data_IF_062838397637
#
_entry.id   IF_062838397637
#
_cell.length_a   1.000
_cell.length_b   1.000
_cell.length_c   1.000
_cell.angle_alpha   90.00
_cell.angle_beta   90.00
_cell.angle_gamma   90.00
#
_symmetry.space_group_name_H-M   'P 1'
#
loop_
_entity.id
_entity.type
_entity.pdbx_description
1 polymer ?
#
# COMPACT_ATOMS: atom_id res chain seq x y z
N UNK A 1 6.44 -25.35 8.75
CA UNK A 1 5.79 -25.37 7.48
C UNK A 1 4.29 -25.66 7.90
N UNK A 2 3.25 -25.93 8.85
CA UNK A 2 1.64 -26.09 8.92
C UNK A 2 1.74 -24.93 9.74
N UNK A 3 2.84 -24.47 11.17
CA UNK A 3 2.67 -23.58 11.94
C UNK A 3 2.67 -21.94 11.23
N UNK A 4 3.53 -21.49 10.20
CA UNK A 4 4.19 -20.11 9.47
C UNK A 4 3.00 -20.02 8.60
N UNK A 5 2.25 -21.11 8.06
CA UNK A 5 0.81 -20.29 6.90
C UNK A 5 -0.29 -20.15 7.95
N UNK A 6 -0.45 -20.41 9.27
CA UNK A 6 -1.33 -20.17 10.40
C UNK A 6 -1.17 -18.79 11.03
N UNK A 7 0.00 -18.89 10.82
CA UNK A 7 0.33 -17.33 11.37
C UNK A 7 0.14 -16.18 10.52
N UNK A 8 0.46 -16.74 9.43
CA UNK A 8 0.26 -15.22 8.34
C UNK A 8 -1.78 -15.04 8.19
N UNK A 9 -2.32 -16.24 8.52
CA UNK A 9 -3.35 -16.23 8.01
C UNK A 9 -4.38 -15.53 9.43
N UNK A 10 -3.50 -15.72 10.47
CA UNK A 10 -3.88 -14.92 11.86
C UNK A 10 -2.97 -13.85 12.11
N UNK A 11 -2.58 -13.07 11.45
CA UNK A 11 -1.77 -11.85 11.06
C UNK A 11 -2.58 -11.18 10.30
N UNK A 12 -3.60 -11.80 9.61
CA UNK A 12 -4.41 -11.00 8.42
C UNK A 12 -5.60 -10.59 8.88
N UNK A 13 -6.07 -11.89 9.95
CA UNK A 13 -7.21 -11.56 10.57
C UNK A 13 -7.13 -10.68 11.63
N UNK A 14 -6.27 -10.42 12.38
CA UNK A 14 -5.96 -9.05 13.05
C UNK A 14 -6.08 -8.14 12.90
N UNK A 15 -5.08 -8.05 11.70
CA UNK A 15 -5.44 -6.21 10.68
C UNK A 15 -6.73 -6.51 10.61
N UNK A 16 -7.54 -7.29 10.11
CA UNK A 16 -9.06 -6.65 9.76
C UNK A 16 -9.50 -6.12 11.46
N UNK A 17 -9.46 -6.40 12.50
CA UNK A 17 -10.20 -6.30 13.94
C UNK A 17 -9.17 -4.68 14.53
N UNK A 18 -7.61 -4.87 14.05
CA UNK A 18 -7.01 -3.57 13.77
C UNK A 18 -7.93 -2.15 14.09
N UNK A 19 -7.83 -1.03 14.75
CA UNK A 19 -8.27 -0.30 15.22
C UNK A 19 -7.41 1.05 15.94
N UNK A 20 -6.21 1.15 15.93
CA UNK A 20 -5.36 1.93 16.70
C UNK A 20 -4.82 2.68 15.14
N UNK A 21 -4.67 2.55 14.10
CA UNK A 21 -4.26 2.91 13.00
C UNK A 21 -4.63 2.39 11.98
N UNK A 22 -4.66 3.11 10.34
CA UNK A 22 -4.99 2.45 9.31
C UNK A 22 -3.41 1.17 8.94
N UNK A 23 -4.08 -0.12 8.77
CA UNK A 23 -3.10 -0.48 8.39
C UNK A 23 -3.24 -1.84 7.17
N UNK A 24 -2.56 -2.41 6.38
CA UNK A 24 -2.29 -3.46 5.52
C UNK A 24 -1.51 -4.58 5.68
N UNK A 25 -2.09 -5.19 5.08
CA UNK A 25 -0.86 -6.44 4.58
C UNK A 25 -0.46 -6.84 3.44
N UNK A 26 0.57 -6.82 2.65
CA UNK A 26 0.15 -6.90 1.30
C UNK A 26 1.58 -8.10 0.51
N UNK A 27 1.23 -8.55 -0.55
CA UNK A 27 2.47 -9.67 -1.00
C UNK A 27 3.52 -9.15 -1.51
N UNK A 28 4.28 -10.03 -1.88
CA UNK A 28 5.72 -9.40 -2.33
C UNK A 28 5.24 -9.23 -4.49
N UNK A 29 4.03 -9.40 -4.79
CA UNK A 29 3.93 -8.18 -5.86
C UNK A 29 3.47 -7.49 -5.69
N UNK A 30 2.93 -6.72 -4.30
CA UNK A 30 2.09 -5.84 -4.03
C UNK A 30 1.02 -5.71 -4.22
N UNK A 31 -0.05 -6.74 -3.86
CA UNK A 31 -1.67 -6.87 -4.02
C UNK A 31 -2.00 -6.94 -2.34
N UNK A 32 -2.46 -6.54 -2.15
CA UNK A 32 -3.13 -5.85 -0.44
C UNK A 32 -3.88 -7.29 -0.51
N UNK A 33 -3.54 -8.25 0.45
CA UNK A 33 -3.75 -9.45 1.07
C UNK A 33 -5.12 -8.98 2.87
N UNK A 34 -4.82 -8.38 3.48
CA UNK A 34 -5.55 -7.73 4.16
C UNK A 34 -5.48 -5.99 4.58
N UNK A 35 -6.51 -5.52 4.66
CA UNK A 35 -6.72 -4.18 5.30
C UNK A 35 -7.75 -3.89 6.23
N UNK A 36 -7.68 -2.92 7.09
CA UNK A 36 -8.33 -2.26 7.97
C UNK A 36 -9.34 -1.66 7.38
N UNK A 37 -10.62 -1.18 8.05
CA UNK A 37 -11.31 -0.06 7.38
C UNK A 37 -11.20 1.01 7.36
N UNK A 38 -10.07 1.60 8.45
CA UNK A 38 -9.12 2.36 8.13
C UNK A 38 -8.61 3.11 7.08
N UNK A 39 -7.61 2.20 6.92
CA UNK A 39 -6.83 1.81 5.64
C UNK A 39 -7.63 2.36 4.18
N UNK A 40 -8.80 1.47 4.14
CA UNK A 40 -9.74 1.42 2.70
C UNK A 40 -10.44 2.93 3.22
N UNK A 41 -10.96 3.36 3.78
CA UNK A 41 -11.06 5.12 3.76
C UNK A 41 -9.90 6.02 3.50
N UNK A 42 -8.84 5.61 3.35
CA UNK A 42 -7.88 6.55 2.93
C UNK A 42 -8.21 6.75 1.35
N UNK A 43 -7.42 5.47 0.59
CA UNK A 43 -7.29 4.96 -0.67
C UNK A 43 -8.05 4.03 -1.11
N UNK A 44 -8.71 4.31 -2.18
CA UNK A 44 -9.26 2.56 -3.29
C UNK A 44 -7.76 1.25 -2.98
N UNK A 45 -7.11 2.07 -3.83
CA UNK A 45 -5.74 1.69 -3.51
C UNK A 45 -5.65 0.20 -2.13
N UNK A 46 -5.85 0.44 -1.06
CA UNK A 46 -5.60 0.01 -0.32
C UNK A 46 -7.06 -1.47 0.33
N UNK A 47 -7.89 -1.40 -0.67
CA UNK A 47 -8.79 -2.30 -0.77
C UNK A 47 -8.21 -3.55 -0.85
N UNK A 48 -9.06 -4.74 -0.19
CA UNK A 48 -7.94 -5.87 -0.32
C UNK A 48 -8.12 -6.42 -2.06
N UNK A 49 -7.34 -7.35 -2.76
CA UNK A 49 -7.38 -7.34 -4.00
C UNK A 49 -6.49 -6.49 -5.06
N UNK A 50 -7.02 -5.53 -4.47
CA UNK A 50 -6.24 -4.33 -5.14
C UNK A 50 -4.49 -4.64 -5.34
N UNK A 51 -4.18 -4.56 -6.40
CA UNK A 51 -2.15 -4.22 -6.77
C UNK A 51 -1.84 -3.18 -6.69
N UNK A 52 -1.40 -2.56 -5.92
CA UNK A 52 -0.71 -0.78 -6.02
C UNK A 52 0.08 -0.60 -7.11
N UNK A 53 0.59 -1.36 -7.67
CA UNK A 53 1.19 -1.21 -8.40
C UNK A 53 0.61 -1.13 -9.91
N UNK A 54 -0.17 -1.39 -10.28
CA UNK A 54 -1.34 -1.24 -11.00
C UNK A 54 -2.38 0.03 -10.78
N UNK A 55 -2.59 -0.28 -9.60
CA UNK A 55 -3.76 1.06 -9.28
C UNK A 55 -2.63 2.59 -9.51
N UNK A 56 -1.39 2.39 -8.96
CA UNK A 56 -0.39 3.48 -9.11
C UNK A 56 -0.22 3.88 -10.70
N UNK A 57 0.16 3.02 -11.64
CA UNK A 57 0.39 3.10 -13.16
C UNK A 57 -0.20 3.04 -13.87
N UNK A 58 -1.60 2.37 -14.05
CA UNK A 58 -2.90 2.44 -14.82
C UNK A 58 -4.28 2.58 -14.39
N UNK A 59 -4.59 2.19 -13.32
CA UNK A 59 -5.78 2.84 -12.94
C UNK A 59 -6.19 4.46 -12.73
N UNK A 60 -4.95 5.06 -11.78
CA UNK A 60 -5.03 6.75 -11.56
C UNK A 60 -4.18 7.23 -12.70
N UNK A 61 -3.86 6.91 -13.93
CA UNK A 61 -2.80 7.44 -14.45
C UNK A 61 -3.05 8.93 -14.92
N UNK A 62 -4.27 9.29 -14.23
CA UNK A 62 -4.87 11.40 -14.73
C UNK A 62 -4.17 11.56 -13.87
N UNK A 63 -3.28 11.43 -12.86
CA UNK A 63 -2.46 12.08 -11.69
C UNK A 63 -1.38 12.60 -11.89
N UNK A 64 -0.52 12.45 -13.68
CA UNK A 64 0.84 12.80 -13.67
C UNK A 64 0.69 14.24 -13.36
N UNK A 65 2.13 15.06 -13.29
CA UNK A 65 2.41 15.87 -12.60
C UNK A 65 2.00 16.27 -10.92
N UNK A 66 1.82 15.63 -10.56
CA UNK A 66 1.68 15.52 -9.02
C UNK A 66 2.60 15.08 -8.25
N UNK A 67 3.67 16.42 -7.92
CA UNK A 67 5.03 15.91 -7.27
C UNK A 67 4.44 14.57 -6.33
N UNK A 68 3.11 14.61 -4.92
CA UNK A 68 3.28 13.83 -4.60
C UNK A 68 3.19 12.27 -5.21
N UNK A 69 2.75 11.99 -6.28
CA UNK A 69 2.51 11.03 -7.10
C UNK A 69 3.39 10.65 -7.43
N UNK A 70 4.33 11.29 -8.05
CA UNK A 70 5.29 10.51 -8.30
C UNK A 70 6.19 10.62 -7.97
N UNK A 71 6.49 10.84 -6.39
CA UNK A 71 7.50 9.88 -5.46
C UNK A 71 6.32 9.15 -5.25
N UNK A 72 5.45 8.63 -5.26
CA UNK A 72 4.63 7.39 -5.15
C UNK A 72 4.89 6.38 -5.92
N UNK A 73 4.97 6.75 -6.94
CA UNK A 73 4.92 5.47 -8.38
C UNK A 73 6.42 4.77 -8.33
N UNK A 74 7.37 6.73 -8.01
CA UNK A 74 8.98 6.05 -7.97
C UNK A 74 8.99 4.74 -6.71
N UNK A 75 8.62 5.09 -5.76
CA UNK A 75 8.57 3.89 -4.66
C UNK A 75 8.27 3.03 -4.86
N UNK A 76 6.96 2.44 -5.61
CA UNK A 76 6.15 1.63 -5.88
C UNK A 76 7.23 0.62 -6.79
N UNK A 77 7.75 1.44 -7.49
CA UNK A 77 8.72 0.58 -8.61
C UNK A 77 9.80 0.27 -8.23
N UNK A 78 10.38 1.32 -6.61
CA UNK A 78 11.26 0.40 -6.17
C UNK A 78 11.15 -0.98 -5.27
N UNK A 79 9.85 -0.53 -4.73
CA UNK A 79 9.44 -1.85 -3.83
C UNK A 79 9.05 -3.17 -4.61
N UNK A 80 8.77 -3.12 -5.85
CA UNK A 80 8.77 -4.30 -6.76
C UNK A 80 10.67 -4.65 -7.05
N UNK A 81 11.24 -3.99 -7.02
CA UNK A 81 12.45 -5.05 -7.69
C UNK A 81 12.82 -5.05 -6.05
N UNK A 82 12.92 -4.12 -4.95
CA UNK A 82 13.07 -4.97 -3.65
C UNK A 82 12.54 -6.51 -3.24
N UNK A 83 11.50 -6.86 -4.01
CA UNK A 83 10.46 -7.90 -4.25
C UNK A 83 11.33 -8.80 -4.74
N UNK A 84 11.90 -8.36 -5.83
CA UNK A 84 12.83 -9.20 -7.01
C UNK A 84 14.10 -9.94 -6.19
N UNK A 85 15.06 -8.91 -5.88
CA UNK A 85 15.69 -9.08 -5.17
C UNK A 85 15.93 -10.19 -4.10
N UNK A 86 14.99 -10.20 -2.96
CA UNK A 86 14.66 -10.94 -2.27
C UNK A 86 14.16 -12.18 -2.59
N UNK A 87 13.59 -12.08 -3.51
CA UNK A 87 12.39 -13.74 -4.17
C UNK A 87 12.81 -13.88 -4.83
N UNK A 88 13.31 -15.02 -5.60
CA UNK A 88 12.91 -15.23 -7.25
C UNK A 88 12.42 -15.18 -8.20
N UNK A 89 12.21 -15.00 -9.08
CA UNK A 89 11.52 -14.53 -10.08
C UNK A 89 10.68 -15.47 -10.05
N UNK A 90 9.31 -15.06 -10.43
CA UNK A 90 8.32 -15.86 -10.48
C UNK A 90 7.20 -15.65 -11.68
N UNK A 91 5.97 -16.97 -12.09
CA UNK A 91 5.41 -16.06 -13.58
C UNK A 91 4.31 -15.33 -13.24
N UNK A 92 3.83 -14.69 -11.72
CA UNK A 92 3.08 -13.57 -11.46
C UNK A 92 3.95 -12.38 -11.74
N UNK A 93 5.35 -12.50 -11.15
CA UNK A 93 5.93 -10.94 -11.35
C UNK A 93 6.75 -10.99 -12.48
N UNK A 94 6.70 -11.64 -13.62
CA UNK A 94 6.90 -10.79 -14.96
C UNK A 94 5.52 -10.47 -15.42
N UNK A 95 4.17 -10.78 -15.20
CA UNK A 95 3.21 -10.42 -15.65
C UNK A 95 3.42 -9.45 -15.39
N UNK A 96 3.42 -8.99 -13.94
CA UNK A 96 3.12 -7.25 -13.45
C UNK A 96 3.83 -6.57 -14.22
N UNK A 97 5.12 -6.86 -14.30
CA UNK A 97 6.14 -5.92 -14.73
C UNK A 97 5.72 -6.31 -16.25
N UNK A 98 5.37 -7.28 -17.02
CA UNK A 98 5.43 -7.08 -18.05
C UNK A 98 4.46 -6.34 -18.86
N UNK A 99 3.29 -6.39 -17.84
CA UNK A 99 1.80 -5.34 -18.30
C UNK A 99 2.03 -4.06 -17.87
N UNK A 100 2.75 -3.91 -16.85
CA UNK A 100 2.95 -2.38 -16.19
C UNK A 100 4.01 -1.31 -17.38
N UNK A 101 4.91 -1.85 -17.98
CA UNK A 101 6.21 -2.20 -19.08
C UNK A 101 5.12 -1.59 -19.94
N UNK A 102 4.14 -2.02 -20.93
CA UNK A 102 2.97 -2.27 -21.58
C UNK A 102 2.23 -1.03 -21.60
N UNK A 103 1.80 -1.03 -20.42
CA UNK A 103 0.69 0.20 -21.01
C UNK A 103 1.13 1.20 -20.08
N UNK A 104 2.17 1.66 -19.24
CA UNK A 104 2.36 3.10 -18.55
C UNK A 104 4.17 3.06 -19.22
N UNK A 105 4.20 4.36 -19.58
CA UNK A 105 5.49 5.16 -19.91
C UNK A 105 6.47 5.54 -18.54
N UNK A 106 5.59 5.82 -17.78
CA UNK A 106 6.09 6.58 -16.27
C UNK A 106 6.57 5.34 -15.33
N UNK A 107 5.84 4.15 -15.44
CA UNK A 107 6.60 3.30 -15.14
C UNK A 107 7.57 2.83 -15.41
N UNK A 108 8.27 2.85 -16.95
CA UNK A 108 8.99 2.24 -17.63
C UNK A 108 10.36 2.99 -17.23
N UNK A 109 10.14 4.42 -17.11
CA UNK A 109 11.30 5.14 -16.48
C UNK A 109 11.50 5.10 -15.29
N UNK A 110 10.11 5.00 -14.10
CA UNK A 110 10.47 4.56 -12.82
C UNK A 110 10.99 3.48 -12.80
N UNK A 111 11.09 2.51 -13.12
CA UNK A 111 11.32 0.99 -13.85
C UNK A 111 13.23 1.18 -13.69
N UNK A 112 13.44 2.18 -14.80
CA UNK A 112 14.89 2.23 -15.13
C UNK A 112 15.70 3.12 -14.57
N UNK A 113 15.14 3.75 -13.74
CA UNK A 113 15.49 4.65 -12.47
C UNK A 113 16.14 3.67 -11.05
N UNK A 114 15.99 2.72 -11.25
CA UNK A 114 16.79 1.79 -10.13
C UNK A 114 16.68 2.49 -8.66
N UNK A 115 15.99 3.12 -8.26
CA UNK A 115 15.44 3.82 -7.17
C UNK A 115 15.84 2.49 -5.65
N UNK A 116 16.12 3.37 -4.75
CA UNK A 116 16.23 2.61 -3.61
C UNK A 116 14.88 2.08 -2.91
N UNK A 117 14.41 1.58 -2.54
CA UNK A 117 13.29 1.51 -1.85
C UNK A 117 13.35 1.69 0.05
N UNK A 118 12.18 2.47 -0.06
CA UNK A 118 12.18 3.32 1.09
C UNK A 118 11.25 2.66 2.28
N UNK A 119 11.72 1.63 3.48
CA UNK A 119 10.85 1.00 4.24
C UNK A 119 9.69 1.98 5.03
N UNK A 120 9.87 3.77 4.80
CA UNK A 120 8.75 4.85 5.52
C UNK A 120 9.65 5.80 4.36
N UNK A 121 8.73 6.13 5.02
CA UNK A 121 8.29 7.86 4.08
C UNK A 121 7.06 8.85 4.34
N UNK A 122 6.72 9.92 3.38
CA UNK A 122 5.66 10.49 3.97
C UNK A 122 4.60 10.31 2.58
N UNK A 123 3.09 10.12 2.67
CA UNK A 123 2.64 10.25 1.27
C UNK A 123 1.38 10.89 1.45
N UNK A 124 0.84 11.78 0.23
CA UNK A 124 0.01 12.33 0.38
C UNK A 124 -1.07 12.06 -0.21
N UNK A 125 -2.24 11.77 0.77
CA UNK A 125 -3.59 10.88 -0.18
C UNK A 125 -5.07 12.58 -0.28
N UNK A 126 -5.06 12.43 -1.51
CA UNK A 126 -6.15 13.29 -2.09
C UNK A 126 -7.63 12.61 -2.10
N UNK A 127 -8.45 13.75 -1.62
CA UNK A 127 -10.26 13.23 -2.43
C UNK A 127 -10.33 12.49 -0.93
N UNK A 128 -9.83 12.26 0.04
CA UNK A 128 -10.62 11.53 1.70
C UNK A 128 -11.93 12.13 2.07
N UNK A 129 -12.69 11.50 3.03
CA UNK A 129 -13.74 12.16 3.51
C UNK A 129 -13.07 13.39 4.79
N UNK A 130 -11.92 13.37 4.37
CA UNK A 130 -11.56 14.67 5.63
C UNK A 130 -10.86 15.66 4.57
N UNK A 131 -10.49 15.68 3.22
CA UNK A 131 -10.08 16.11 2.24
C UNK A 131 -8.36 15.98 2.21
N UNK A 132 -7.71 16.98 2.10
CA UNK A 132 -6.15 16.44 1.93
C UNK A 132 -5.33 15.78 3.06
N UNK A 133 -4.91 14.34 3.20
CA UNK A 133 -4.67 13.79 4.72
C UNK A 133 -2.88 13.43 4.16
N UNK A 134 -2.09 13.66 4.96
CA UNK A 134 -0.53 13.55 4.86
C UNK A 134 -0.48 12.70 5.78
N UNK A 135 0.15 11.69 5.34
CA UNK A 135 0.66 10.15 6.34
C UNK A 135 2.22 10.07 6.37
N UNK A 136 2.61 9.75 7.25
CA UNK A 136 3.83 9.11 7.12
C UNK A 136 3.92 7.19 7.04
N UNK A 137 3.90 6.64 6.29
CA UNK A 137 3.99 5.12 6.08
C UNK A 137 5.20 3.98 6.80
N UNK A 138 5.41 3.33 7.66
CA UNK A 138 6.09 2.22 8.12
C UNK A 138 5.41 0.92 7.16
N UNK A 139 6.45 0.40 6.68
CA UNK A 139 6.80 -1.06 6.10
C UNK A 139 7.38 -1.83 6.51
N UNK A 140 6.94 -3.23 7.02
CA UNK A 140 8.37 -4.01 7.58
C UNK A 140 7.28 -5.11 7.05
N UNK A 141 8.60 -6.32 6.50
CA UNK A 141 8.48 -7.56 6.01
C UNK A 141 8.48 -8.36 7.17
N UNK A 142 7.10 -9.17 6.92
CA UNK A 142 6.69 -10.21 8.41
C UNK A 142 7.18 -11.17 8.43
N UNK A 143 7.51 -12.05 7.31
CA UNK A 143 7.74 -13.13 6.91
C UNK A 143 8.09 -13.56 5.35
N UNK A 144 9.83 -13.94 5.51
CA UNK A 144 10.27 -14.25 3.87
C UNK A 144 9.35 -15.39 3.41
N UNK A 145 9.07 -16.24 4.34
CA UNK A 145 8.56 -17.31 3.68
C UNK A 145 6.80 -17.32 2.97
N UNK A 146 6.72 -16.39 3.54
CA UNK A 146 5.06 -15.91 2.66
C UNK A 146 5.45 -14.83 1.57
N UNK A 147 6.04 -14.11 2.17
CA UNK A 147 6.62 -12.94 1.44
C UNK A 147 5.65 -11.92 1.75
N UNK A 148 5.45 -11.68 2.75
CA UNK A 148 4.43 -10.83 2.81
C UNK A 148 5.01 -9.30 3.75
N UNK A 149 4.88 -8.18 4.00
CA UNK A 149 4.75 -6.83 4.62
C UNK A 149 3.41 -6.29 5.15
N UNK A 150 3.98 -5.42 6.46
CA UNK A 150 2.86 -4.48 7.21
C UNK A 150 3.51 -3.69 6.52
N UNK A 151 2.15 -3.07 6.76
CA UNK A 151 2.05 -1.36 6.08
C UNK A 151 1.11 -0.26 7.15
N UNK A 152 2.00 0.42 8.04
CA UNK A 152 1.27 0.71 8.99
C UNK A 152 1.45 2.02 8.61
N UNK A 153 0.21 3.04 9.20
CA UNK A 153 0.14 4.45 8.45
C UNK A 153 -0.16 5.76 9.87
N UNK A 154 0.66 6.43 9.86
CA UNK A 154 0.14 7.63 10.92
C UNK A 154 0.10 8.94 10.60
N UNK A 155 0.11 10.05 11.37
CA UNK A 155 -0.47 11.43 10.75
C UNK A 155 0.82 12.05 10.52
N UNK A 156 1.50 12.68 9.57
CA UNK A 156 2.62 12.99 9.51
C UNK A 156 2.82 14.32 10.56
N UNK A 157 2.20 14.94 10.44
CA UNK A 157 1.80 16.12 12.10
C UNK A 157 0.75 15.90 12.50
N UNK A 158 0.55 17.12 14.19
CA UNK A 158 -0.51 16.69 14.29
C UNK A 158 -2.09 17.59 14.06
N UNK A 159 -1.79 17.84 12.81
CA UNK A 159 -3.10 18.10 12.04
C UNK A 159 -3.32 17.13 11.11
N UNK A 160 -2.76 16.33 10.70
CA UNK A 160 -2.66 15.53 9.95
C UNK A 160 -2.97 14.26 11.44
N UNK A 161 -2.32 13.91 11.89
CA UNK A 161 -3.29 13.25 13.11
C UNK A 161 -4.82 13.50 13.70
N UNK A 162 -5.63 14.80 13.61
CA UNK A 162 -6.50 15.25 13.91
C UNK A 162 -7.35 15.08 13.02
N UNK A 163 -7.20 14.92 11.98
CA UNK A 163 -7.68 14.71 10.38
C UNK A 163 -7.80 13.15 10.59
N UNK A 164 -6.85 12.10 10.67
CA UNK A 164 -6.65 10.53 11.06
C UNK A 164 -7.85 10.42 11.64
N UNK A 165 -7.87 11.23 13.17
CA UNK A 165 -8.86 10.97 13.94
C UNK A 165 -10.46 11.05 13.77
N UNK A 166 -10.44 12.03 13.00
CA UNK A 166 -11.64 12.59 12.52
C UNK A 166 -12.25 11.35 11.47
N UNK A 167 -11.25 10.98 10.88
CA UNK A 167 -11.32 10.17 9.83
C UNK A 167 -11.93 8.54 10.40
N UNK A 168 -11.11 8.40 11.30
CA UNK A 168 -11.70 6.92 12.11
C UNK A 168 -12.57 7.00 12.91
N UNK A 169 -13.21 8.09 13.41
CA UNK A 169 -14.61 8.49 13.64
C UNK A 169 -15.77 8.21 13.10
N UNK A 170 -15.57 8.89 11.98
CA UNK A 170 -16.49 8.85 10.58
C UNK A 170 -16.70 7.20 10.22
N UNK A 171 -15.62 6.20 9.65
CA UNK A 171 -15.82 4.65 9.72
C UNK A 171 -16.40 3.91 10.62
N UNK A 172 -16.08 4.07 12.45
CA UNK A 172 -16.74 3.92 13.33
C UNK A 172 -18.03 3.83 13.20
N UNK A 173 -18.65 5.00 13.00
CA UNK A 173 -19.97 5.68 12.82
C UNK A 173 -20.93 4.61 11.66
N UNK A 174 -20.12 4.84 10.38
CA UNK A 174 -20.79 3.47 9.43
C UNK A 174 -20.56 2.08 9.91
N UNK A 175 -20.48 2.06 10.27
CA UNK A 175 -20.59 0.08 10.91
C UNK A 175 -21.72 -0.06 12.32
N UNK A 176 -22.40 1.09 12.09
CA UNK A 176 -23.35 1.00 13.59
C UNK A 176 -24.48 0.92 12.85
N UNK A 177 -24.54 1.41 11.34
CA UNK A 177 -25.50 1.26 10.89
C UNK A 177 -26.30 0.66 9.70
N UNK A 178 -25.61 -0.98 9.47
CA UNK A 178 -25.66 -1.92 9.45
C UNK A 178 -26.19 -2.85 10.24
#
# INVERSE_FOLDING_TARGET
>A
MSGDRHDSESLRAHVSSFAGAPVLVRDRHLTVLASNPLARAISPAFAVGVNLARYAFVDAAGHAGNDGWDAATTQIAAMLRESLDRHREDGPFRRIVGELSAMSASFSEAWAAEAAPARQGEATFLGTAVGELRLVYHEEWVDDTHAEALMLLFGADSEAEAKLTTLASIVGNGRITE
#
